data_IF_076046081759
#
_entry.id   IF_076046081759
#
_cell.length_a   1.000
_cell.length_b   1.000
_cell.length_c   1.000
_cell.angle_alpha   90.00
_cell.angle_beta   90.00
_cell.angle_gamma   90.00
#
_symmetry.space_group_name_H-M   'P 1'
#
loop_
_entity.id
_entity.type
_entity.pdbx_description
1 polymer ?
#
# COMPACT_ATOMS: atom_id res chain seq x y z
N UNK A 1 -59.87 37.11 10.35
CA UNK A 1 -58.85 37.10 11.53
C UNK A 1 -58.78 35.34 11.19
N UNK A 2 -57.22 35.15 10.80
CA UNK A 2 -57.16 33.11 11.29
C UNK A 2 -55.60 33.00 10.78
N UNK A 3 -54.75 34.20 11.97
CA UNK A 3 -53.69 33.57 12.13
C UNK A 3 -53.49 32.52 13.28
N UNK A 4 -54.41 31.93 14.19
CA UNK A 4 -54.87 31.24 15.20
C UNK A 4 -54.86 29.93 14.85
N UNK A 5 -54.97 29.78 13.30
CA UNK A 5 -55.01 28.24 12.49
C UNK A 5 -53.42 27.81 12.50
N UNK A 6 -52.60 28.27 12.52
CA UNK A 6 -51.08 27.81 12.13
C UNK A 6 -50.28 27.23 13.12
N UNK A 7 -51.06 27.25 14.41
CA UNK A 7 -50.21 26.54 15.60
C UNK A 7 -50.62 24.98 15.83
N UNK A 8 -51.90 24.40 14.79
CA UNK A 8 -52.53 22.99 14.78
C UNK A 8 -51.52 22.32 13.74
N UNK A 9 -50.99 22.97 13.44
CA UNK A 9 -49.80 22.19 12.38
C UNK A 9 -48.77 22.10 12.46
N UNK A 10 -47.98 22.56 14.06
CA UNK A 10 -47.01 22.45 14.55
C UNK A 10 -46.82 21.26 15.14
N UNK A 11 -47.46 19.79 15.37
CA UNK A 11 -46.72 19.05 16.11
C UNK A 11 -46.42 18.08 14.89
N UNK A 12 -46.75 17.87 14.13
CA UNK A 12 -46.96 17.19 12.61
C UNK A 12 -45.37 17.24 12.29
N UNK A 13 -45.37 18.86 12.25
CA UNK A 13 -43.84 19.13 11.30
C UNK A 13 -42.68 18.62 12.53
N UNK A 14 -42.59 19.01 13.40
CA UNK A 14 -41.58 18.35 14.57
C UNK A 14 -41.18 17.17 14.37
N UNK A 15 -42.29 16.42 14.85
CA UNK A 15 -42.12 14.80 13.82
C UNK A 15 -41.13 14.22 12.96
N UNK A 16 -41.80 15.26 11.75
CA UNK A 16 -41.21 14.83 10.46
C UNK A 16 -39.66 15.41 10.22
N UNK A 17 -39.13 17.15 11.16
CA UNK A 17 -38.19 17.28 11.00
C UNK A 17 -37.00 16.36 11.47
N UNK A 18 -37.71 15.26 12.90
CA UNK A 18 -37.11 14.45 14.12
C UNK A 18 -36.59 13.25 12.74
N UNK A 19 -36.80 13.01 11.98
CA UNK A 19 -37.37 11.77 11.06
C UNK A 19 -36.20 12.42 10.22
N UNK A 20 -36.21 13.23 9.36
CA UNK A 20 -35.65 14.38 8.28
C UNK A 20 -34.44 13.99 8.81
N UNK A 21 -33.97 14.38 9.93
CA UNK A 21 -32.60 14.76 10.71
C UNK A 21 -31.90 13.41 11.12
N UNK A 22 -32.81 12.47 11.88
CA UNK A 22 -31.97 11.08 12.10
C UNK A 22 -31.75 10.50 10.51
N UNK A 23 -32.46 10.74 9.38
CA UNK A 23 -32.53 10.27 8.11
C UNK A 23 -30.91 10.59 7.38
N UNK A 24 -31.25 11.97 7.62
CA UNK A 24 -29.85 13.19 7.35
C UNK A 24 -28.78 12.17 7.78
N UNK A 25 -28.61 12.40 8.88
CA UNK A 25 -27.67 11.44 9.87
C UNK A 25 -27.42 10.15 9.30
N UNK A 26 -28.22 9.37 8.89
CA UNK A 26 -27.85 8.18 9.07
C UNK A 26 -27.28 7.90 7.22
N UNK A 27 -27.77 8.80 6.30
CA UNK A 27 -26.94 8.95 4.80
C UNK A 27 -25.87 9.53 5.39
N UNK A 28 -25.27 10.38 6.44
CA UNK A 28 -23.79 11.24 6.22
C UNK A 28 -23.20 9.96 6.85
N UNK A 29 -23.60 9.27 7.60
CA UNK A 29 -22.63 8.31 8.35
C UNK A 29 -22.33 7.25 7.39
N UNK A 30 -23.76 6.81 6.86
CA UNK A 30 -23.35 5.71 5.47
C UNK A 30 -22.38 6.12 4.09
N UNK A 31 -22.19 7.35 3.85
CA UNK A 31 -21.63 7.83 2.51
C UNK A 31 -20.22 7.81 3.41
N UNK A 32 -20.01 8.80 4.83
CA UNK A 32 -18.97 8.78 4.95
C UNK A 32 -17.77 7.12 5.24
N UNK A 33 -18.69 6.11 5.99
CA UNK A 33 -18.41 5.05 5.79
C UNK A 33 -17.99 4.44 4.52
N UNK A 34 -18.85 4.64 3.25
CA UNK A 34 -18.11 4.52 2.37
C UNK A 34 -16.60 4.84 1.99
N UNK A 35 -16.44 6.17 1.97
CA UNK A 35 -15.40 6.30 1.95
C UNK A 35 -14.07 5.97 2.47
N UNK A 36 -14.48 6.24 3.80
CA UNK A 36 -13.20 5.27 4.96
C UNK A 36 -12.99 3.86 4.08
N UNK A 37 -13.97 3.26 3.70
CA UNK A 37 -13.75 2.05 3.28
C UNK A 37 -12.45 1.71 2.15
N UNK A 38 -13.04 2.83 0.99
CA UNK A 38 -12.85 3.13 -0.25
C UNK A 38 -11.49 3.49 0.18
N UNK A 39 -10.56 4.47 0.93
CA UNK A 39 -9.65 4.94 1.12
C UNK A 39 -8.91 3.80 1.67
N UNK A 40 -9.22 3.20 2.77
CA UNK A 40 -8.37 2.10 3.60
C UNK A 40 -7.90 0.80 2.95
N UNK A 41 -8.99 0.46 2.17
CA UNK A 41 -8.84 -0.75 1.08
C UNK A 41 -7.88 -0.23 -0.12
N UNK A 42 -7.71 1.06 -0.71
CA UNK A 42 -7.28 1.07 -1.90
C UNK A 42 -5.38 1.64 -1.20
N UNK A 43 -5.00 1.21 -0.03
CA UNK A 43 -3.93 1.40 0.18
C UNK A 43 -2.76 0.40 -0.59
N UNK A 44 -2.08 0.89 -0.73
CA UNK A 44 -0.27 0.41 -0.97
C UNK A 44 0.47 -0.27 0.25
N UNK A 45 0.43 -1.25 0.14
CA UNK A 45 1.70 -1.75 1.31
C UNK A 45 2.58 -1.53 0.60
N UNK A 46 3.40 -1.10 1.39
CA UNK A 46 5.93 -1.21 1.13
C UNK A 46 5.76 -2.92 0.24
N UNK A 47 5.96 -2.57 -0.25
CA UNK A 47 6.62 -3.83 -1.59
C UNK A 47 7.95 -3.88 -1.86
N UNK A 48 8.51 -5.10 -2.55
CA UNK A 48 9.54 -5.48 -3.29
C UNK A 48 9.24 -6.02 -4.27
N UNK A 49 9.96 -6.25 -5.99
CA UNK A 49 9.68 -6.62 -6.45
C UNK A 49 9.78 -7.86 -5.93
N UNK A 50 9.35 -9.49 -7.11
CA UNK A 50 9.43 -10.58 -6.16
C UNK A 50 10.65 -11.12 -6.87
N UNK A 51 11.42 -11.95 -5.57
CA UNK A 51 12.52 -12.30 -6.55
C UNK A 51 12.59 -14.11 -6.53
N UNK A 52 12.14 -14.69 -7.74
CA UNK A 52 11.98 -16.29 -7.93
C UNK A 52 13.00 -16.75 -6.75
N UNK A 53 13.93 -16.32 -6.29
CA UNK A 53 16.00 -17.29 -5.75
C UNK A 53 15.27 -17.21 -4.34
N UNK A 54 14.23 -15.95 -3.86
CA UNK A 54 14.12 -15.82 -2.41
C UNK A 54 12.43 -15.81 -1.69
N UNK A 55 11.63 -15.75 -3.11
CA UNK A 55 10.36 -15.89 -2.64
C UNK A 55 9.93 -17.70 -2.76
N UNK A 56 10.15 -17.95 -3.96
CA UNK A 56 9.78 -19.25 -4.00
C UNK A 56 10.69 -20.50 -3.38
N UNK A 57 11.18 -20.42 -2.25
CA UNK A 57 12.74 -21.05 -1.18
C UNK A 57 11.06 -22.23 -0.72
N UNK A 58 11.05 -22.96 -1.10
CA UNK A 58 11.22 -24.39 -0.36
C UNK A 58 12.22 -24.31 0.65
N UNK A 59 12.06 -25.00 1.80
CA UNK A 59 13.22 -24.89 2.38
C UNK A 59 14.28 -25.57 2.24
N UNK A 60 14.22 -26.51 0.97
CA UNK A 60 15.59 -27.29 0.33
C UNK A 60 16.14 -26.83 -0.54
N UNK A 61 15.83 -25.57 -1.28
CA UNK A 61 16.70 -25.06 -2.39
C UNK A 61 17.73 -25.15 -1.53
N UNK A 62 18.97 -25.60 -1.51
CA UNK A 62 20.44 -25.16 -1.29
C UNK A 62 20.80 -23.88 -1.95
N UNK A 63 20.32 -22.68 -1.43
CA UNK A 63 20.98 -21.46 -1.82
C UNK A 63 22.13 -21.64 -2.25
N UNK A 64 22.78 -21.73 -3.93
CA UNK A 64 24.01 -22.35 -4.21
C UNK A 64 25.33 -21.31 -3.94
N UNK A 65 25.05 -20.51 -3.25
CA UNK A 65 25.70 -18.97 -2.44
C UNK A 65 25.49 -19.00 -1.17
N UNK A 66 26.17 -19.56 0.14
CA UNK A 66 25.85 -19.26 2.02
C UNK A 66 25.31 -17.31 2.26
N UNK A 67 24.18 -17.05 1.48
CA UNK A 67 24.14 -15.54 0.80
C UNK A 67 22.53 -15.48 1.41
N UNK A 68 23.01 -14.71 2.81
CA UNK A 68 21.67 -14.24 3.70
C UNK A 68 20.51 -13.30 2.43
N UNK A 69 19.23 -13.68 2.60
CA UNK A 69 18.20 -12.84 1.54
C UNK A 69 18.49 -11.38 1.96
N UNK A 70 19.01 -10.61 2.92
CA UNK A 70 18.75 -9.51 2.68
C UNK A 70 20.33 -8.62 2.08
N UNK A 71 21.07 -9.62 1.68
CA UNK A 71 22.28 -9.64 0.58
C UNK A 71 22.19 -9.89 -0.18
N UNK A 72 20.87 -10.63 -0.39
CA UNK A 72 20.70 -10.80 -1.70
C UNK A 72 19.53 -9.89 -2.59
N UNK A 73 18.93 -8.86 -1.53
CA UNK A 73 18.03 -8.09 -1.65
C UNK A 73 18.82 -6.30 -2.36
N UNK A 74 19.87 -6.48 -1.44
CA UNK A 74 20.79 -5.40 -1.79
C UNK A 74 21.50 -5.32 -3.40
N UNK A 75 21.83 -6.26 -3.40
CA UNK A 75 22.76 -6.28 -4.74
C UNK A 75 21.61 -6.88 -5.95
N UNK A 76 20.12 -6.69 -6.29
CA UNK A 76 19.01 -6.77 -6.80
C UNK A 76 18.17 -5.55 -6.95
N UNK A 77 18.38 -5.01 -5.72
CA UNK A 77 17.67 -3.68 -5.57
C UNK A 77 18.52 -2.29 -5.34
N UNK A 78 18.16 -1.28 -6.10
CA UNK A 78 18.30 -0.18 -5.68
C UNK A 78 18.02 0.75 -4.52
N UNK A 79 18.88 1.80 -3.94
CA UNK A 79 18.60 2.49 -2.54
C UNK A 79 17.70 3.78 -2.90
N UNK A 80 16.68 4.24 -2.38
CA UNK A 80 16.31 5.44 -2.70
C UNK A 80 17.04 6.26 -1.65
N UNK A 81 17.05 7.91 -1.56
CA UNK A 81 17.60 8.98 -1.27
C UNK A 81 17.87 8.61 0.29
N UNK A 82 16.41 8.35 0.75
CA UNK A 82 16.42 7.57 2.11
C UNK A 82 17.18 6.59 2.31
N UNK A 83 18.06 6.05 1.79
CA UNK A 83 19.10 4.69 1.98
C UNK A 83 17.60 3.60 2.34
N UNK A 84 16.80 3.70 1.52
CA UNK A 84 15.90 2.10 2.02
C UNK A 84 15.59 1.56 0.48
N UNK A 85 15.56 0.57 0.59
CA UNK A 85 15.22 -0.20 -0.49
C UNK A 85 14.00 0.39 -1.70
N UNK A 86 14.36 0.49 -2.72
CA UNK A 86 13.17 0.76 -4.20
C UNK A 86 12.51 -0.25 -4.26
N UNK A 87 10.84 0.60 -4.65
CA UNK A 87 10.01 -0.71 -4.26
C UNK A 87 9.69 -1.24 -5.56
N UNK A 88 9.68 -0.22 -6.61
CA UNK A 88 9.64 -0.26 -7.96
C UNK A 88 10.36 -0.56 -8.90
N UNK A 89 11.61 -0.11 -8.62
CA UNK A 89 12.68 -0.66 -9.67
C UNK A 89 13.86 -2.10 -9.24
N UNK A 90 14.23 -2.64 -10.09
CA UNK A 90 15.20 -3.35 -9.72
C UNK A 90 16.33 -2.93 -10.58
N UNK A 91 17.55 -3.70 -10.27
CA UNK A 91 19.18 -3.65 -11.53
C UNK A 91 18.53 -4.73 -12.63
N UNK A 92 18.52 -3.96 -13.70
CA UNK A 92 18.47 -4.84 -14.97
C UNK A 92 19.49 -6.29 -15.00
N UNK A 93 20.81 -5.67 -14.02
CA UNK A 93 21.60 -7.34 -13.90
C UNK A 93 22.52 -7.00 -12.35
N UNK A 94 21.91 -8.57 -11.51
CA UNK A 94 22.57 -8.33 -10.14
C UNK A 94 23.62 -7.50 -10.02
N UNK A 95 24.08 -6.67 -9.00
CA UNK A 95 25.13 -5.76 -8.85
C UNK A 95 25.85 -6.74 -7.62
N UNK A 96 26.54 -7.89 -8.08
CA UNK A 96 27.62 -8.28 -6.70
C UNK A 96 28.63 -7.65 -6.74
N UNK A 97 29.32 -6.29 -6.89
CA UNK A 97 30.13 -5.18 -6.90
C UNK A 97 29.82 -4.95 -5.26
N UNK A 98 28.34 -4.42 -4.87
CA UNK A 98 27.76 -4.25 -3.73
C UNK A 98 28.16 -5.27 -2.80
N UNK A 99 28.75 -6.33 -2.64
CA UNK A 99 28.21 -6.97 -1.97
C UNK A 99 30.13 -6.66 -0.63
N UNK A 100 30.98 -6.27 -1.52
CA UNK A 100 32.21 -5.65 -0.72
C UNK A 100 32.15 -3.97 -0.78
N UNK A 101 31.90 -3.49 -0.10
CA UNK A 101 31.97 -2.07 -0.32
C UNK A 101 33.27 -1.43 0.14
N UNK A 102 34.75 -2.15 -0.33
CA UNK A 102 35.33 -1.80 0.40
C UNK A 102 36.85 -1.18 -0.34
N UNK A 103 36.59 -0.78 -1.92
CA UNK A 103 37.47 -0.25 -2.05
C UNK A 103 36.73 0.07 -3.93
N UNK A 104 36.08 1.15 -3.93
CA UNK A 104 36.16 1.57 -4.93
C UNK A 104 34.98 2.86 -4.92
N UNK A 105 35.10 4.25 -5.20
CA UNK A 105 33.89 4.98 -5.13
C UNK A 105 33.21 4.48 -6.74
N UNK A 106 31.96 4.33 -6.51
CA UNK A 106 30.83 3.64 -7.31
C UNK A 106 31.15 4.53 -8.14
N UNK A 107 31.85 4.16 -9.95
CA UNK A 107 32.21 5.15 -10.68
C UNK A 107 29.89 5.53 -10.99
N UNK A 108 29.33 6.45 -10.55
CA UNK A 108 28.19 6.88 -10.55
C UNK A 108 27.61 7.23 -12.07
N UNK A 109 28.13 5.97 -13.09
CA UNK A 109 27.19 5.31 -13.86
C UNK A 109 26.20 5.06 -13.82
N UNK A 110 24.58 5.81 -13.48
CA UNK A 110 23.61 5.09 -12.94
C UNK A 110 23.41 4.45 -13.76
N UNK A 111 23.46 3.68 -12.99
CA UNK A 111 23.42 1.77 -12.79
C UNK A 111 21.75 2.14 -13.36
N UNK A 112 21.58 0.63 -14.38
CA UNK A 112 20.79 0.50 -15.30
C UNK A 112 19.19 -0.11 -14.61
N UNK A 113 18.49 0.18 -14.39
CA UNK A 113 17.28 0.39 -12.99
C UNK A 113 15.96 -0.47 -14.69
N UNK A 114 15.90 -1.30 -14.14
CA UNK A 114 14.01 -1.36 -14.81
C UNK A 114 12.90 -1.54 -13.86
N UNK A 115 11.75 -1.43 -14.18
CA UNK A 115 10.66 -1.56 -13.41
C UNK A 115 10.31 -3.12 -13.14
N UNK A 116 9.70 -3.67 -12.22
CA UNK A 116 9.48 -4.98 -11.53
C UNK A 116 9.00 -5.59 -12.84
N UNK A 117 8.98 -7.01 -13.31
CA UNK A 117 8.26 -7.40 -14.32
C UNK A 117 7.68 -8.67 -14.11
N UNK A 118 8.21 -9.73 -12.80
CA UNK A 118 7.30 -10.63 -12.48
C UNK A 118 6.26 -10.36 -11.77
N UNK A 119 6.40 -9.60 -10.79
CA UNK A 119 5.33 -10.14 -9.57
C UNK A 119 6.13 -8.77 -8.40
N UNK A 120 4.79 -8.79 -7.96
CA UNK A 120 5.25 -7.69 -6.33
C UNK A 120 5.32 -8.70 -4.99
N UNK A 121 5.91 -8.65 -4.21
CA UNK A 121 5.69 -8.99 -2.86
C UNK A 121 5.82 -8.10 -1.63
N UNK A 122 4.52 -8.12 -1.59
CA UNK A 122 4.09 -6.79 0.09
C UNK A 122 3.99 -7.47 0.86
N UNK A 123 4.47 -6.24 1.90
CA UNK A 123 4.59 -6.14 3.14
C UNK A 123 3.15 -6.27 3.60
N UNK A 124 2.82 -7.31 4.78
CA UNK A 124 1.60 -7.33 5.35
C UNK A 124 1.66 -7.08 6.93
N UNK A 125 2.86 -6.38 7.60
CA UNK A 125 2.64 -6.07 8.32
C UNK A 125 1.91 -5.09 9.10
N UNK A 126 1.53 -4.27 8.61
CA UNK A 126 0.60 -3.50 8.60
C UNK A 126 -0.92 -3.37 7.82
N UNK A 127 -1.12 -4.05 7.07
CA UNK A 127 -2.26 -4.08 6.05
C UNK A 127 -2.06 -5.68 5.57
N UNK A 128 -3.23 -6.48 6.88
CA UNK A 128 -3.34 -8.32 5.80
C UNK A 128 -4.20 -8.51 4.55
N UNK A 129 -4.56 -7.45 4.29
CA UNK A 129 -4.85 -7.63 2.52
C UNK A 129 -5.88 -6.43 1.97
N UNK A 130 -5.02 -5.85 0.96
CA UNK A 130 -6.36 -4.72 0.65
C UNK A 130 -6.63 -4.92 -0.88
N UNK A 131 -6.99 -4.44 -1.94
CA UNK A 131 -8.00 -4.19 -3.15
C UNK A 131 -6.33 -4.61 -3.79
N UNK A 132 -5.25 -3.82 -3.65
CA UNK A 132 -3.97 -3.96 -4.96
C UNK A 132 -3.82 -5.44 -4.39
N UNK A 133 -3.57 -6.14 -3.24
CA UNK A 133 -3.03 -7.03 -2.98
C UNK A 133 -4.14 -8.79 -3.48
N UNK A 134 -5.23 -8.19 -3.89
CA UNK A 134 -6.06 -9.24 -4.12
C UNK A 134 -6.82 -9.03 -5.75
N UNK A 135 -6.10 -8.78 -6.43
CA UNK A 135 -6.01 -8.33 -7.95
C UNK A 135 -5.53 -9.86 -8.40
#
# INVERSE_FOLDING_TARGET
MAFSELPQHGGNLRRFQILLAILSLSLNILFSTQNFVENFSSAIPSHRCYIHLLDNTTPEINLTMNLKAETFLRISTPMDANKKQEQCHWFHQTQWQLLNPSDLAINNTELETEPCLDSWTYDQSIFTSTVVTQV
#
